data_IF_868864967487
#
_entry.id   IF_868864967487
#
_cell.length_a   1.000
_cell.length_b   1.000
_cell.length_c   1.000
_cell.angle_alpha   90.00
_cell.angle_beta   90.00
_cell.angle_gamma   90.00
#
_symmetry.space_group_name_H-M   'P 1'
#
loop_
_entity.id
_entity.type
_entity.pdbx_description
1 polymer ?
#
# COMPACT_ATOMS: atom_id res chain seq x y z
N UNK A 1 29.10 30.34 -21.96
CA UNK A 1 29.60 29.14 -22.51
C UNK A 1 28.06 28.53 -22.64
N UNK A 2 27.25 28.53 -23.54
CA UNK A 2 26.30 28.51 -23.73
C UNK A 2 26.07 27.06 -24.41
N UNK A 3 25.59 25.81 -24.25
CA UNK A 3 25.79 24.22 -24.44
C UNK A 3 23.76 24.38 -24.80
N UNK A 4 23.85 23.90 -25.88
CA UNK A 4 22.72 23.90 -26.59
C UNK A 4 22.51 22.65 -27.15
N UNK A 5 21.19 22.23 -26.57
CA UNK A 5 20.69 20.78 -26.47
C UNK A 5 19.91 20.64 -27.73
N UNK A 6 19.79 19.41 -28.82
CA UNK A 6 18.98 19.12 -29.37
C UNK A 6 17.48 18.56 -29.66
N UNK A 7 16.89 19.23 -30.00
CA UNK A 7 15.11 18.91 -29.97
C UNK A 7 15.23 17.11 -31.02
N UNK A 8 15.75 16.24 -30.20
CA UNK A 8 14.86 15.18 -30.40
C UNK A 8 13.33 14.83 -30.79
N UNK A 9 13.07 14.76 -32.29
CA UNK A 9 11.89 14.68 -32.47
C UNK A 9 11.43 12.78 -32.44
N UNK A 10 10.62 12.24 -31.40
CA UNK A 10 10.42 11.16 -31.31
C UNK A 10 8.56 10.73 -31.46
N UNK A 11 8.95 9.90 -32.40
CA UNK A 11 7.53 9.99 -32.87
C UNK A 11 6.28 9.17 -32.07
N UNK A 12 5.04 8.91 -32.60
CA UNK A 12 4.19 8.34 -31.58
C UNK A 12 3.38 7.80 -32.29
N UNK A 13 3.70 6.23 -31.87
CA UNK A 13 3.15 4.96 -31.86
C UNK A 13 2.20 4.77 -32.05
N UNK A 14 0.53 4.92 -32.30
CA UNK A 14 -0.71 4.34 -32.23
C UNK A 14 -0.72 3.16 -32.17
N UNK A 15 -0.58 2.28 -30.83
CA UNK A 15 -1.07 1.18 -30.81
C UNK A 15 -2.97 1.43 -30.63
N UNK A 16 -3.65 0.80 -31.42
CA UNK A 16 -5.29 0.48 -31.31
C UNK A 16 -5.39 -0.98 -31.51
N UNK A 17 -5.98 -2.06 -30.66
CA UNK A 17 -6.35 -3.22 -30.99
C UNK A 17 -6.36 -3.94 -29.72
N UNK A 18 -7.90 -4.05 -28.98
CA UNK A 18 -9.05 -4.84 -29.64
C UNK A 18 -10.04 -5.20 -28.03
N UNK A 19 -11.08 -4.76 -28.46
CA UNK A 19 -12.22 -5.35 -27.57
C UNK A 19 -11.93 -6.42 -27.17
N UNK A 20 -12.51 -7.66 -26.17
CA UNK A 20 -12.64 -9.02 -26.15
C UNK A 20 -13.59 -9.13 -25.38
N UNK A 21 -15.14 -9.24 -25.38
CA UNK A 21 -16.18 -9.47 -24.70
C UNK A 21 -16.11 -10.64 -24.55
N UNK A 22 -16.32 -11.65 -23.14
CA UNK A 22 -17.46 -12.71 -23.18
C UNK A 22 -17.46 -13.74 -22.69
N UNK A 23 -18.71 -14.16 -21.77
CA UNK A 23 -19.65 -15.52 -21.73
C UNK A 23 -18.79 -15.81 -19.98
N UNK A 24 -20.00 -15.59 -19.56
CA UNK A 24 -21.09 -16.70 -19.53
C UNK A 24 -21.38 -17.47 -18.10
N UNK A 25 -22.80 -17.11 -17.90
CA UNK A 25 -22.90 -18.23 -17.11
C UNK A 25 -23.30 -19.70 -16.92
N UNK A 26 -22.91 -20.33 -16.45
CA UNK A 26 -23.96 -21.46 -16.05
C UNK A 26 -23.53 -22.22 -14.67
N UNK A 27 -25.05 -22.40 -14.33
CA UNK A 27 -25.61 -23.17 -12.92
C UNK A 27 -25.23 -24.16 -12.99
N UNK A 28 -24.96 -25.13 -12.13
CA UNK A 28 -25.15 -26.90 -12.26
C UNK A 28 -25.22 -26.99 -10.91
N UNK A 29 -26.33 -27.38 -10.57
CA UNK A 29 -26.83 -27.92 -9.24
C UNK A 29 -26.24 -29.49 -9.27
N UNK A 30 -25.21 -29.80 -8.18
CA UNK A 30 -25.05 -31.43 -7.74
C UNK A 30 -25.39 -31.44 -6.35
N UNK A 31 -26.13 -31.78 -5.78
CA UNK A 31 -26.29 -32.57 -4.41
C UNK A 31 -25.38 -33.28 -4.39
N UNK A 32 -24.05 -33.57 -2.86
CA UNK A 32 -24.10 -34.57 -2.50
C UNK A 32 -23.47 -34.91 -1.24
N UNK A 33 -24.04 -35.62 -0.55
CA UNK A 33 -24.25 -35.23 1.04
C UNK A 33 -22.73 -35.81 1.37
N UNK A 34 -22.39 -35.69 2.43
CA UNK A 34 -20.76 -35.97 2.81
C UNK A 34 -20.41 -34.90 4.09
N UNK A 35 -20.26 -35.59 5.15
CA UNK A 35 -20.32 -35.55 7.04
C UNK A 35 -18.72 -35.38 6.50
N UNK A 36 -18.42 -33.83 7.34
CA UNK A 36 -17.18 -33.46 7.52
C UNK A 36 -17.50 -31.56 8.49
N UNK A 37 -17.42 -32.24 9.95
CA UNK A 37 -17.14 -30.78 10.27
C UNK A 37 -15.78 -30.17 10.26
N UNK A 38 -16.36 -28.96 9.22
CA UNK A 38 -15.52 -27.96 8.95
C UNK A 38 -15.85 -26.73 10.30
N UNK A 39 -14.84 -25.96 11.03
CA UNK A 39 -15.71 -24.50 11.75
C UNK A 39 -15.82 -23.93 10.83
N UNK A 40 -16.93 -23.73 10.41
CA UNK A 40 -18.03 -22.61 9.97
C UNK A 40 -17.40 -21.17 10.33
N UNK A 41 -16.24 -20.41 9.61
CA UNK A 41 -16.20 -19.43 9.82
C UNK A 41 -17.07 -18.53 8.77
N UNK A 42 -17.93 -17.88 10.10
CA UNK A 42 -19.12 -16.94 9.79
C UNK A 42 -18.46 -15.70 8.72
N UNK A 43 -19.17 -15.51 7.44
CA UNK A 43 -18.78 -14.34 6.27
C UNK A 43 -18.82 -13.53 7.07
N UNK A 44 -19.30 -13.08 7.96
CA UNK A 44 -20.09 -11.61 8.47
C UNK A 44 -18.98 -11.16 8.93
N UNK A 45 -18.36 -11.22 9.76
CA UNK A 45 -17.19 -10.88 10.62
C UNK A 45 -15.71 -10.23 9.86
N UNK A 46 -15.56 -10.51 8.83
CA UNK A 46 -14.39 -10.06 7.79
C UNK A 46 -14.61 -8.76 6.88
N UNK A 47 -16.13 -8.92 6.63
CA UNK A 47 -16.31 -7.54 5.58
C UNK A 47 -16.27 -6.34 6.62
N UNK A 48 -16.41 -6.37 7.87
CA UNK A 48 -16.16 -4.82 8.31
C UNK A 48 -15.12 -4.38 8.89
N UNK A 49 -14.16 -5.10 9.29
CA UNK A 49 -12.86 -4.86 9.31
C UNK A 49 -12.22 -4.69 7.51
N UNK A 50 -12.50 -5.31 6.96
CA UNK A 50 -11.99 -4.72 5.42
C UNK A 50 -11.74 -3.80 4.90
N UNK A 51 -12.84 -3.10 5.49
CA UNK A 51 -13.65 -2.03 4.54
C UNK A 51 -12.88 -0.31 4.91
N UNK A 52 -12.17 -0.51 5.91
CA UNK A 52 -11.57 0.97 6.10
C UNK A 52 -10.10 1.11 5.82
N UNK A 53 -10.23 2.05 5.12
CA UNK A 53 -8.62 2.52 4.52
C UNK A 53 -8.14 3.14 6.23
N UNK A 54 -6.98 2.80 6.43
CA UNK A 54 -6.17 3.29 8.15
C UNK A 54 -5.83 4.85 7.58
N UNK A 55 -5.57 5.63 8.83
CA UNK A 55 -5.30 7.39 8.64
C UNK A 55 -4.00 6.97 7.40
N UNK A 56 -4.45 8.32 6.84
CA UNK A 56 -3.15 9.17 6.28
C UNK A 56 -3.69 10.18 5.84
N UNK A 57 -2.54 11.00 5.37
CA UNK A 57 -2.77 12.23 4.95
C UNK A 57 -3.06 12.43 2.99
N UNK A 58 -4.23 12.90 3.08
CA UNK A 58 -4.17 13.48 1.68
C UNK A 58 -3.61 14.44 1.38
N UNK A 59 -3.26 15.16 1.50
CA UNK A 59 -2.08 16.53 1.46
C UNK A 59 -1.09 16.92 2.61
N UNK A 60 0.22 16.59 2.09
CA UNK A 60 1.53 16.58 2.67
C UNK A 60 1.35 18.11 3.28
N UNK A 61 0.71 19.51 3.28
CA UNK A 61 0.75 20.07 4.10
C UNK A 61 0.04 19.85 5.40
N UNK A 62 -1.30 19.12 5.69
CA UNK A 62 -1.46 19.01 6.88
C UNK A 62 -0.90 17.70 7.51
N UNK A 63 -0.12 16.84 7.02
CA UNK A 63 1.04 15.95 7.75
C UNK A 63 1.79 17.07 8.41
N UNK A 64 2.52 18.20 8.36
CA UNK A 64 3.17 19.34 8.60
C UNK A 64 2.93 19.42 10.32
N UNK A 65 3.84 19.37 11.14
CA UNK A 65 5.41 19.01 10.76
C UNK A 65 5.36 17.26 11.02
N UNK A 66 6.30 16.92 9.80
CA UNK A 66 6.45 15.69 9.64
C UNK A 66 6.86 14.83 10.59
N UNK A 67 7.03 13.80 11.01
CA UNK A 67 8.13 13.01 12.59
C UNK A 67 9.31 12.72 11.82
N UNK A 68 10.10 12.97 12.71
CA UNK A 68 11.53 12.27 12.37
C UNK A 68 11.79 10.93 11.98
N UNK A 69 12.34 10.40 11.01
CA UNK A 69 12.53 9.08 10.59
C UNK A 69 13.73 8.61 11.42
N UNK A 70 13.70 7.36 12.22
CA UNK A 70 15.04 6.96 12.85
C UNK A 70 15.52 6.39 11.86
N UNK A 71 17.12 6.29 12.23
CA UNK A 71 18.53 6.35 11.54
C UNK A 71 18.31 5.07 11.23
N UNK A 72 18.19 4.47 9.85
CA UNK A 72 18.59 3.01 9.36
C UNK A 72 19.47 2.19 9.37
N UNK A 73 20.54 2.78 10.05
CA UNK A 73 21.82 2.62 11.10
C UNK A 73 21.77 1.75 12.47
N UNK A 74 20.64 1.96 12.62
CA UNK A 74 20.39 0.91 13.65
C UNK A 74 20.02 -0.25 13.73
N UNK A 75 19.49 -0.82 12.41
CA UNK A 75 19.39 -2.00 12.15
C UNK A 75 20.14 -2.52 11.91
N UNK A 76 19.57 -4.01 11.43
CA UNK A 76 20.88 -4.76 11.12
C UNK A 76 20.40 -5.45 10.07
N UNK A 77 18.73 -5.86 9.93
CA UNK A 77 18.56 -6.78 8.43
C UNK A 77 18.18 -5.44 7.41
N UNK A 78 19.08 -6.28 6.00
CA UNK A 78 18.99 -5.42 4.86
C UNK A 78 17.72 -4.58 4.42
N UNK A 79 16.26 -5.52 4.32
CA UNK A 79 15.04 -5.01 3.99
C UNK A 79 14.91 -3.89 4.92
N UNK A 80 14.73 -4.15 6.30
CA UNK A 80 14.69 -2.67 7.28
C UNK A 80 15.50 -1.75 7.00
N UNK A 81 16.63 -2.17 7.31
CA UNK A 81 17.31 -1.48 6.86
C UNK A 81 16.95 -0.06 5.10
N UNK A 82 16.58 -0.79 4.45
CA UNK A 82 16.42 -0.17 3.07
C UNK A 82 15.18 0.96 3.20
N UNK A 83 13.89 0.00 3.44
CA UNK A 83 12.52 0.70 3.90
C UNK A 83 12.93 2.10 5.04
N UNK A 84 13.46 2.18 5.75
CA UNK A 84 14.04 3.21 6.91
C UNK A 84 14.52 4.20 5.87
N UNK A 85 15.47 4.07 4.95
CA UNK A 85 16.25 4.84 4.13
C UNK A 85 15.43 4.97 3.36
N UNK A 86 14.28 4.64 2.44
CA UNK A 86 13.40 5.59 1.51
C UNK A 86 12.54 6.33 2.34
N UNK A 87 12.29 5.91 3.44
CA UNK A 87 10.87 7.18 4.45
C UNK A 87 11.73 8.12 4.66
N UNK A 88 12.95 7.78 5.41
CA UNK A 88 13.78 9.38 5.42
C UNK A 88 14.19 9.94 4.29
N UNK A 89 14.47 9.51 2.96
CA UNK A 89 14.17 10.06 1.30
C UNK A 89 13.19 11.13 0.73
N UNK A 90 11.75 10.72 1.29
CA UNK A 90 10.91 10.84 0.38
C UNK A 90 9.76 10.49 1.48
N UNK A 91 10.04 11.34 2.78
CA UNK A 91 9.10 10.99 3.94
C UNK A 91 7.70 11.72 3.49
N UNK A 92 7.25 12.63 2.85
CA UNK A 92 6.12 13.18 2.28
C UNK A 92 5.49 12.29 1.65
N UNK A 93 5.79 11.53 0.86
CA UNK A 93 4.83 10.04 0.30
C UNK A 93 4.40 9.53 1.44
N UNK A 94 5.15 9.21 2.51
CA UNK A 94 5.12 7.81 3.20
C UNK A 94 4.29 8.41 4.24
N UNK A 95 4.04 9.77 4.46
CA UNK A 95 2.79 10.65 5.11
C UNK A 95 1.51 10.55 4.45
N UNK A 96 1.67 10.62 3.14
CA UNK A 96 0.64 10.33 2.32
C UNK A 96 -0.15 8.59 2.34
N UNK A 97 0.42 7.77 2.74
CA UNK A 97 0.30 6.18 2.35
C UNK A 97 -0.35 5.87 3.95
N UNK A 98 -1.79 4.79 3.94
CA UNK A 98 -1.75 4.09 5.05
C UNK A 98 -0.86 3.18 5.34
N UNK A 99 -1.06 3.15 6.50
CA UNK A 99 -0.52 1.96 7.25
C UNK A 99 -1.75 0.87 7.59
N UNK A 100 -1.37 -0.36 6.59
CA UNK A 100 -1.92 -1.40 6.83
C UNK A 100 -1.95 -2.25 8.04
N UNK A 101 -1.11 -2.21 8.76
CA UNK A 101 -0.99 -3.02 10.28
C UNK A 101 -2.08 -1.77 11.13
N UNK A 102 -2.96 -1.01 10.93
CA UNK A 102 -3.65 -0.66 11.84
C UNK A 102 -3.63 0.14 13.12
N UNK A 103 -2.33 0.17 12.85
CA UNK A 103 -1.66 1.38 13.87
C UNK A 103 -2.14 2.54 14.77
N UNK A 104 -3.00 2.79 13.85
CA UNK A 104 -4.43 4.27 14.00
C UNK A 104 -4.87 3.59 15.18
N UNK A 105 -5.46 2.50 15.33
CA UNK A 105 -6.06 2.10 16.46
C UNK A 105 -5.78 2.24 17.72
N UNK A 106 -4.59 1.81 17.58
CA UNK A 106 -4.03 1.54 18.96
C UNK A 106 -2.58 2.02 19.08
N UNK A 107 -2.15 3.00 18.27
CA UNK A 107 -0.54 3.48 18.64
C UNK A 107 -1.05 5.08 17.89
N UNK A 108 -1.94 5.43 17.63
CA UNK A 108 -2.33 6.54 16.90
C UNK A 108 -1.71 7.08 15.84
N UNK A 109 -0.92 6.46 15.24
CA UNK A 109 -0.55 6.55 13.98
C UNK A 109 -1.62 7.17 12.97
N UNK A 110 -0.77 8.18 12.63
CA UNK A 110 -1.66 9.19 11.42
C UNK A 110 -1.34 8.40 9.70
N UNK A 111 -0.43 8.11 9.58
CA UNK A 111 0.23 7.51 8.26
C UNK A 111 1.35 6.70 8.68
N UNK A 112 1.78 5.95 7.56
CA UNK A 112 2.63 5.18 7.48
C UNK A 112 4.05 5.63 7.85
N UNK A 113 4.12 7.28 7.70
CA UNK A 113 5.22 7.69 7.80
C UNK A 113 5.75 7.31 9.40
N UNK A 114 4.47 7.32 10.66
CA UNK A 114 4.61 7.32 11.73
C UNK A 114 5.12 6.14 12.26
N UNK A 115 4.74 4.81 11.76
CA UNK A 115 5.51 3.51 11.78
C UNK A 115 6.97 4.05 11.79
N UNK A 116 7.81 4.43 10.92
CA UNK A 116 9.25 4.62 10.56
C UNK A 116 9.95 5.61 11.71
N UNK A 117 9.28 6.47 12.58
CA UNK A 117 9.26 7.47 13.16
C UNK A 117 9.66 6.62 14.78
N UNK A 118 9.21 5.43 14.59
CA UNK A 118 9.16 4.65 15.96
C UNK A 118 10.07 2.73 14.61
N UNK A 119 10.24 2.03 16.02
CA UNK A 119 10.67 0.96 15.17
C UNK A 119 9.21 -0.22 14.73
N UNK A 120 7.96 0.15 15.05
CA UNK A 120 7.22 -0.39 14.39
C UNK A 120 7.25 -0.68 12.78
N UNK A 121 8.29 -0.17 11.88
CA UNK A 121 8.42 -0.57 10.71
C UNK A 121 9.41 -1.34 11.03
N UNK A 122 10.06 -2.17 11.94
CA UNK A 122 10.83 -3.40 12.03
C UNK A 122 10.19 -4.98 11.93
N UNK A 123 9.22 -4.69 12.50
CA UNK A 123 8.47 -5.92 12.91
C UNK A 123 7.37 -6.43 12.07
#
# INVERSE_FOLDING_TARGET
MTKSFPVGLLLISLFLIGCGANHGSSSTSSSGAGVGATPQHSPGDHAATASRIPAHFSNVADARPLPAVLDPKQFTDPPVVKAYSYAKEIPEVFSQQPCYCHCDNGNGHRSLLDCFATDHGAT
#
